data_IF_267506423268
#
_entry.id   IF_267506423268
#
_cell.length_a   1.000
_cell.length_b   1.000
_cell.length_c   1.000
_cell.angle_alpha   90.00
_cell.angle_beta   90.00
_cell.angle_gamma   90.00
#
_symmetry.space_group_name_H-M   'P 1'
#
loop_
_entity.id
_entity.type
_entity.pdbx_description
1 polymer ?
#
# COMPACT_ATOMS: atom_id res chain seq x y z
N UNK A 1 77.61 69.89 -6.30
CA UNK A 1 76.45 70.37 -5.37
C UNK A 1 75.23 69.14 -6.80
N UNK A 2 75.20 68.13 -5.52
CA UNK A 2 74.23 67.55 -6.74
C UNK A 2 73.27 66.97 -5.02
N UNK A 3 71.35 66.98 -5.13
CA UNK A 3 70.70 67.35 -4.34
C UNK A 3 70.41 65.49 -4.25
N UNK A 4 70.70 64.77 -3.40
CA UNK A 4 70.28 63.71 -2.63
C UNK A 4 68.30 63.02 -2.80
N UNK A 5 68.10 62.49 -3.57
CA UNK A 5 66.53 61.99 -3.86
C UNK A 5 66.65 61.06 -2.92
N UNK A 6 65.79 60.98 -1.84
CA UNK A 6 65.53 59.96 -1.08
C UNK A 6 64.04 59.46 -1.51
N UNK A 7 64.35 58.27 -1.74
CA UNK A 7 63.63 57.30 -2.43
C UNK A 7 62.81 56.71 -0.77
N UNK A 8 61.47 57.53 -1.13
CA UNK A 8 60.60 56.88 0.37
C UNK A 8 59.75 55.09 -0.26
N UNK A 9 60.73 54.16 0.19
CA UNK A 9 59.58 53.19 -0.07
C UNK A 9 58.70 52.75 0.40
N UNK A 10 57.73 52.83 -0.98
CA UNK A 10 56.19 52.02 -0.68
C UNK A 10 56.61 50.62 -0.34
N UNK A 11 56.03 50.15 1.05
CA UNK A 11 56.03 49.05 1.66
C UNK A 11 54.51 48.49 0.87
N UNK A 12 55.07 47.76 0.00
CA UNK A 12 53.88 46.30 0.07
C UNK A 12 53.09 46.04 0.91
N UNK A 13 51.93 45.72 1.17
CA UNK A 13 51.09 44.93 2.10
C UNK A 13 51.62 44.13 1.80
N UNK A 14 52.01 43.17 2.86
CA UNK A 14 52.37 41.51 2.98
C UNK A 14 50.58 40.87 2.72
N UNK A 15 51.02 40.70 0.75
CA UNK A 15 50.13 39.94 0.37
C UNK A 15 49.91 38.15 1.62
N UNK A 16 50.61 37.73 1.64
CA UNK A 16 50.95 36.92 2.86
C UNK A 16 49.53 36.81 4.08
N UNK A 17 49.61 37.77 4.47
CA UNK A 17 48.28 38.53 5.66
C UNK A 17 47.16 38.38 5.07
N UNK A 18 47.20 39.09 3.62
CA UNK A 18 45.67 39.04 2.68
C UNK A 18 45.40 37.51 2.51
N UNK A 19 46.00 36.29 2.51
CA UNK A 19 45.71 35.33 1.73
C UNK A 19 45.59 34.05 2.97
N UNK A 20 46.36 34.68 4.11
CA UNK A 20 45.93 33.74 5.26
C UNK A 20 44.36 34.38 6.03
N UNK A 21 44.19 35.62 5.91
CA UNK A 21 43.04 36.14 6.11
C UNK A 21 41.44 35.08 4.97
N UNK A 22 42.02 35.23 4.02
CA UNK A 22 41.27 34.69 2.93
C UNK A 22 40.69 33.46 3.41
N UNK A 23 42.02 32.54 4.16
CA UNK A 23 41.96 30.92 4.15
C UNK A 23 41.44 30.62 5.68
N UNK A 24 41.40 31.52 6.41
CA UNK A 24 40.74 31.71 7.55
C UNK A 24 39.51 31.88 7.49
N UNK A 25 39.10 32.50 6.62
CA UNK A 25 37.93 33.25 6.22
C UNK A 25 36.65 32.16 5.62
N UNK A 26 37.45 31.47 4.38
CA UNK A 26 36.81 30.10 3.59
C UNK A 26 36.74 29.21 4.79
N UNK A 27 37.21 28.98 5.56
CA UNK A 27 37.62 27.82 6.39
C UNK A 27 36.17 27.72 7.43
N UNK A 28 36.22 29.02 7.74
CA UNK A 28 35.17 29.36 8.69
C UNK A 28 33.86 29.96 8.31
N UNK A 29 33.63 29.85 6.64
CA UNK A 29 32.54 30.14 5.96
C UNK A 29 31.86 28.28 5.53
N UNK A 30 32.95 27.53 5.46
CA UNK A 30 32.74 25.69 5.21
C UNK A 30 32.44 25.19 6.27
N UNK A 31 32.87 26.08 7.13
CA UNK A 31 32.70 24.99 8.89
C UNK A 31 30.93 25.64 9.01
N UNK A 32 30.24 26.76 8.83
CA UNK A 32 29.10 27.07 8.76
C UNK A 32 28.06 26.65 8.23
N UNK A 33 28.56 26.24 6.83
CA UNK A 33 27.77 25.53 5.59
C UNK A 33 27.51 24.12 6.20
N UNK A 34 28.84 23.62 6.70
CA UNK A 34 28.41 22.18 6.86
C UNK A 34 27.77 22.15 8.42
N UNK A 35 27.65 22.71 9.42
CA UNK A 35 27.01 22.60 10.35
C UNK A 35 25.48 22.88 10.14
N UNK A 36 25.46 23.84 9.64
CA UNK A 36 23.99 24.51 9.00
C UNK A 36 23.38 22.91 8.09
N UNK A 37 24.38 22.47 7.11
CA UNK A 37 23.24 21.16 6.16
C UNK A 37 23.52 20.26 7.57
N UNK A 38 24.72 19.50 8.52
CA UNK A 38 24.42 18.77 9.48
C UNK A 38 22.67 19.17 10.46
N UNK A 39 22.60 19.85 10.77
CA UNK A 39 21.54 20.23 11.55
C UNK A 39 20.57 20.35 10.80
N UNK A 40 20.42 20.44 9.38
CA UNK A 40 19.09 20.44 8.65
C UNK A 40 18.75 19.11 8.19
N UNK A 41 19.94 18.30 8.34
CA UNK A 41 19.40 16.67 8.10
C UNK A 41 19.26 15.94 8.57
N UNK A 42 19.68 16.60 10.45
CA UNK A 42 19.46 15.34 11.43
C UNK A 42 18.38 16.45 12.65
N UNK A 43 17.65 17.14 12.44
CA UNK A 43 17.17 17.73 13.21
C UNK A 43 15.27 17.06 12.94
N UNK A 44 14.63 16.66 13.94
CA UNK A 44 13.93 16.21 14.14
C UNK A 44 12.68 16.90 13.60
N UNK A 45 11.19 16.01 12.34
CA UNK A 45 10.55 17.37 12.57
C UNK A 45 9.36 17.33 13.92
N UNK A 46 8.96 18.34 13.75
CA UNK A 46 8.09 18.88 14.62
C UNK A 46 6.79 18.21 14.98
N UNK A 47 5.86 17.77 14.10
CA UNK A 47 4.38 17.65 13.60
C UNK A 47 4.07 16.07 14.51
N UNK A 48 3.00 16.60 15.31
CA UNK A 48 2.48 15.69 16.22
C UNK A 48 1.57 14.70 15.34
N UNK A 49 1.00 14.99 14.41
CA UNK A 49 0.10 14.36 13.50
C UNK A 49 0.92 13.89 12.68
N UNK A 50 0.88 12.58 12.78
CA UNK A 50 1.64 11.59 11.25
C UNK A 50 1.29 12.49 9.58
N UNK A 51 2.08 13.42 9.23
CA UNK A 51 1.90 14.09 7.86
C UNK A 51 2.44 13.00 7.02
N UNK A 52 1.43 12.57 6.13
CA UNK A 52 2.22 12.05 5.00
C UNK A 52 2.40 13.18 3.33
N UNK A 53 4.12 12.86 3.03
CA UNK A 53 4.23 13.70 2.24
C UNK A 53 4.05 13.15 1.19
N UNK A 54 3.16 13.51 -0.12
CA UNK A 54 2.81 12.86 -1.42
C UNK A 54 3.92 13.68 -2.79
N UNK A 55 4.32 12.68 -3.23
CA UNK A 55 5.74 13.34 -4.38
C UNK A 55 5.06 12.48 -5.77
N UNK A 56 4.58 13.11 -6.20
CA UNK A 56 3.64 13.14 -7.63
C UNK A 56 4.96 12.50 -8.70
N UNK A 57 4.45 11.63 -9.49
CA UNK A 57 5.68 11.88 -10.66
C UNK A 57 5.66 12.82 -11.28
N UNK A 58 7.32 13.11 -11.40
CA UNK A 58 7.95 14.02 -12.47
C UNK A 58 8.03 15.59 -11.28
N UNK A 59 7.70 15.33 -10.28
CA UNK A 59 8.08 16.19 -8.95
C UNK A 59 9.12 16.07 -8.33
N UNK A 60 10.37 16.98 -8.66
CA UNK A 60 11.57 17.52 -8.24
C UNK A 60 12.10 17.99 -6.67
N UNK A 61 13.10 18.17 -6.92
CA UNK A 61 13.50 18.15 -5.54
C UNK A 61 13.21 19.76 -4.59
N UNK A 62 12.41 20.75 -5.58
CA UNK A 62 11.75 21.75 -5.32
C UNK A 62 10.44 21.59 -4.81
N UNK A 63 9.74 20.78 -5.31
CA UNK A 63 8.18 20.32 -4.53
C UNK A 63 8.88 19.75 -3.17
N UNK A 64 9.04 18.98 -3.56
CA UNK A 64 10.33 18.31 -2.26
C UNK A 64 10.35 18.59 -0.99
N UNK A 65 11.00 19.70 -1.20
CA UNK A 65 11.30 21.03 -0.27
C UNK A 65 10.77 21.50 0.30
N UNK A 66 9.19 22.21 -0.33
CA UNK A 66 7.98 23.00 -0.13
C UNK A 66 7.56 22.28 0.38
N UNK A 67 7.07 21.25 0.38
CA UNK A 67 6.41 19.75 1.13
C UNK A 67 6.87 19.42 2.51
N UNK A 68 7.90 19.87 2.48
CA UNK A 68 8.84 19.10 4.04
C UNK A 68 8.86 20.51 5.10
N UNK A 69 9.19 21.31 4.37
CA UNK A 69 9.32 22.66 4.91
C UNK A 69 7.94 23.47 5.83
N UNK A 70 6.36 22.69 5.31
CA UNK A 70 5.56 22.31 5.72
C UNK A 70 4.99 22.27 7.27
N UNK A 71 6.16 21.01 7.15
CA UNK A 71 5.36 20.57 8.31
C UNK A 71 7.23 20.58 9.49
N UNK A 72 7.88 21.67 9.35
CA UNK A 72 8.40 22.11 10.28
C UNK A 72 8.23 23.96 11.22
N UNK A 73 8.88 24.07 11.97
CA UNK A 73 8.14 24.69 13.13
C UNK A 73 9.04 25.87 12.16
N UNK A 74 10.07 26.01 12.18
CA UNK A 74 10.97 27.32 11.59
C UNK A 74 10.92 27.39 9.95
N UNK A 75 9.60 27.65 9.49
CA UNK A 75 9.26 27.96 7.85
C UNK A 75 10.47 28.72 7.49
N UNK A 76 10.90 29.77 7.83
CA UNK A 76 11.68 30.83 7.75
C UNK A 76 13.17 30.18 7.09
N UNK A 77 13.67 29.39 8.63
CA UNK A 77 15.04 28.77 8.00
C UNK A 77 15.05 27.89 7.26
N UNK A 78 13.91 27.29 6.28
CA UNK A 78 13.77 26.05 5.11
C UNK A 78 15.21 26.20 4.36
N UNK A 79 15.79 27.03 3.76
CA UNK A 79 16.87 27.72 2.79
C UNK A 79 17.94 26.10 3.07
N UNK A 80 18.58 25.67 4.15
CA UNK A 80 19.38 24.98 4.48
C UNK A 80 18.39 22.98 3.70
N UNK A 81 17.32 23.25 4.36
CA UNK A 81 16.54 21.73 3.86
C UNK A 81 16.35 21.43 2.06
N UNK A 82 16.60 22.99 1.69
CA UNK A 82 16.21 23.17 0.38
C UNK A 82 17.36 22.58 -0.73
N UNK A 83 18.72 23.36 -0.22
CA UNK A 83 20.04 23.14 -0.42
C UNK A 83 20.21 21.25 -0.29
N UNK A 84 20.11 20.97 0.84
CA UNK A 84 20.67 19.29 1.32
C UNK A 84 19.30 18.24 0.25
N UNK A 85 18.38 18.50 0.16
CA UNK A 85 17.24 18.26 -0.61
C UNK A 85 17.84 18.20 -2.08
N UNK A 86 17.94 19.27 -2.59
CA UNK A 86 18.55 19.57 -4.05
C UNK A 86 19.76 18.47 -3.95
N UNK A 87 21.15 18.53 -3.17
CA UNK A 87 22.25 17.97 -3.45
C UNK A 87 22.35 16.63 -3.45
N UNK A 88 21.04 15.72 -2.45
CA UNK A 88 20.67 14.74 -2.37
C UNK A 88 20.24 13.99 -3.32
N UNK A 89 19.23 14.57 -4.16
CA UNK A 89 18.32 14.50 -5.11
C UNK A 89 19.12 14.60 -6.64
N UNK A 90 20.20 15.26 -6.39
CA UNK A 90 21.09 15.42 -7.77
C UNK A 90 21.74 14.25 -7.88
N UNK A 91 21.98 13.13 -6.64
CA UNK A 91 22.91 12.26 -6.53
C UNK A 91 21.99 10.31 -6.87
N UNK A 92 20.68 10.52 -6.82
CA UNK A 92 19.53 9.73 -7.36
C UNK A 92 18.07 10.17 -7.57
N UNK A 93 17.78 9.41 -8.58
CA UNK A 93 16.12 10.03 -8.39
C UNK A 93 15.19 9.91 -7.44
N UNK A 94 14.30 10.88 -7.09
CA UNK A 94 13.04 10.49 -6.24
C UNK A 94 12.57 9.92 -6.56
N UNK A 95 11.51 8.68 -5.86
CA UNK A 95 10.66 7.86 -6.41
C UNK A 95 9.50 8.61 -5.93
N UNK A 96 8.30 8.59 -6.60
CA UNK A 96 6.78 9.21 -6.65
C UNK A 96 6.13 8.03 -5.53
N UNK A 97 5.27 9.11 -4.82
CA UNK A 97 4.52 8.46 -3.88
C UNK A 97 4.37 8.87 -2.68
N UNK A 98 3.64 8.22 -1.55
CA UNK A 98 3.54 8.19 -0.22
C UNK A 98 4.40 8.14 0.59
N UNK A 99 5.04 8.78 1.68
CA UNK A 99 5.62 8.79 2.56
C UNK A 99 5.31 9.53 4.21
N UNK A 100 5.20 8.29 5.07
CA UNK A 100 4.92 9.09 6.33
C UNK A 100 6.11 9.92 6.97
N UNK A 101 5.92 10.78 7.41
CA UNK A 101 7.18 11.69 8.07
C UNK A 101 7.24 11.43 9.18
N UNK A 102 6.18 11.06 10.43
CA UNK A 102 6.79 10.45 11.62
C UNK A 102 6.99 9.18 11.53
N UNK A 103 7.29 8.74 10.80
CA UNK A 103 7.97 6.92 10.72
C UNK A 103 9.22 7.33 10.48
N UNK A 104 9.90 8.76 9.95
CA UNK A 104 11.27 9.38 10.08
C UNK A 104 11.28 10.39 10.56
N UNK A 105 12.49 10.06 11.87
CA UNK A 105 12.89 11.45 12.98
C UNK A 105 13.54 12.30 12.10
N UNK A 106 14.48 12.53 11.30
CA UNK A 106 14.81 13.61 10.37
C UNK A 106 14.68 13.50 9.03
N UNK A 107 15.29 14.31 8.40
CA UNK A 107 14.99 14.66 7.02
C UNK A 107 16.12 13.53 6.03
N UNK A 108 17.13 12.81 6.95
CA UNK A 108 17.79 11.97 6.36
C UNK A 108 17.18 10.93 6.32
N UNK A 109 16.38 10.43 7.25
CA UNK A 109 15.82 9.01 7.32
C UNK A 109 14.86 8.75 6.10
N UNK A 110 14.11 10.15 5.81
CA UNK A 110 12.84 10.27 4.99
C UNK A 110 13.67 10.18 3.43
N UNK A 111 14.79 11.26 2.95
CA UNK A 111 15.74 11.45 2.01
C UNK A 111 16.12 9.60 1.51
N UNK A 112 16.29 9.14 2.87
CA UNK A 112 16.72 7.32 2.45
C UNK A 112 15.30 6.48 2.14
N UNK A 113 14.08 7.07 2.47
CA UNK A 113 13.26 6.28 2.27
C UNK A 113 13.09 6.14 0.96
N UNK A 114 12.60 7.37 0.27
CA UNK A 114 12.39 7.95 -1.02
C UNK A 114 13.46 7.70 -2.13
N UNK A 115 13.95 7.36 -2.06
CA UNK A 115 15.11 7.02 -2.30
C UNK A 115 15.50 5.27 -2.81
N UNK A 116 15.30 4.90 -1.85
CA UNK A 116 15.11 3.34 -1.90
C UNK A 116 13.45 2.99 -2.31
N UNK A 117 13.02 4.06 -2.65
CA UNK A 117 10.88 3.51 -2.71
C UNK A 117 9.94 2.61 -1.23
N UNK A 118 10.62 3.37 -0.27
CA UNK A 118 10.19 2.13 1.00
C UNK A 118 8.62 3.46 0.88
N UNK A 119 7.96 3.40 0.13
CA UNK A 119 6.11 4.04 0.31
C UNK A 119 5.72 3.61 1.52
N UNK A 120 4.41 5.18 1.53
CA UNK A 120 3.87 4.55 2.89
C UNK A 120 2.68 3.42 2.00
N UNK A 121 2.14 2.63 3.13
CA UNK A 121 1.14 1.49 2.44
C UNK A 121 -0.11 1.90 3.37
N UNK A 122 -1.37 1.98 2.81
CA UNK A 122 -2.95 1.61 3.06
C UNK A 122 -3.12 0.37 2.95
N UNK A 123 -4.16 0.38 4.03
CA UNK A 123 -4.85 -0.77 4.02
C UNK A 123 -6.28 -0.61 3.18
N UNK A 124 -6.89 -1.58 2.65
CA UNK A 124 -8.27 -2.07 2.78
C UNK A 124 -9.09 -3.54 3.18
N UNK A 125 -9.89 -3.67 3.74
CA UNK A 125 -10.48 -4.50 4.04
C UNK A 125 -11.64 -5.01 3.08
N UNK A 126 -11.45 -6.44 2.76
CA UNK A 126 -12.53 -6.86 2.28
C UNK A 126 -13.34 -7.73 2.47
N UNK A 127 -14.31 -8.02 3.01
CA UNK A 127 -15.38 -8.92 4.05
C UNK A 127 -15.59 -9.76 3.17
N UNK A 128 -15.76 -11.36 4.33
CA UNK A 128 -16.30 -12.20 3.89
C UNK A 128 -17.95 -12.01 3.92
N UNK A 129 -18.78 -12.85 3.11
CA UNK A 129 -19.96 -12.77 2.43
C UNK A 129 -20.66 -11.28 1.50
N UNK A 130 -19.64 -10.73 1.52
CA UNK A 130 -19.82 -9.24 0.93
C UNK A 130 -19.86 -9.70 -0.81
N UNK A 131 -20.55 -8.84 -1.33
CA UNK A 131 -20.53 -9.13 -2.86
C UNK A 131 -19.82 -8.37 -3.40
N UNK A 132 -19.42 -8.83 -5.03
CA UNK A 132 -18.29 -7.60 -5.82
C UNK A 132 -19.12 -6.39 -6.24
N UNK A 133 -20.41 -6.18 -5.77
CA UNK A 133 -20.69 -4.33 -5.75
C UNK A 133 -20.03 -3.73 -4.38
N UNK A 134 -20.14 -4.43 -3.24
CA UNK A 134 -19.78 -3.60 -2.00
C UNK A 134 -18.34 -3.78 -2.03
N UNK A 135 -17.25 -4.89 -2.90
CA UNK A 135 -16.36 -4.49 -2.59
C UNK A 135 -15.55 -3.45 -4.05
N UNK A 136 -16.13 -3.41 -5.05
CA UNK A 136 -16.33 -2.27 -5.63
C UNK A 136 -16.02 -0.93 -5.11
N UNK A 137 -17.35 -0.87 -4.64
CA UNK A 137 -17.53 0.34 -3.60
C UNK A 137 -16.87 1.16 -2.81
N UNK A 138 -16.28 -0.08 -2.08
CA UNK A 138 -14.91 -0.19 -0.97
C UNK A 138 -13.93 0.61 -1.50
N UNK A 139 -13.74 -0.20 -2.78
CA UNK A 139 -12.22 0.16 -3.31
C UNK A 139 -12.14 1.97 -3.92
N UNK A 140 -13.39 1.54 -4.48
CA UNK A 140 -13.53 3.52 -5.24
C UNK A 140 -13.22 4.67 -4.13
N UNK A 141 -14.04 4.14 -2.64
CA UNK A 141 -13.46 4.64 -1.37
C UNK A 141 -12.22 4.53 -1.25
N UNK A 142 -11.81 3.99 -1.35
CA UNK A 142 -10.14 3.74 -0.94
C UNK A 142 -9.57 5.03 -1.00
N UNK A 143 -8.74 5.80 -0.48
CA UNK A 143 -8.08 6.58 -0.48
C UNK A 143 -6.72 6.33 -1.91
N UNK A 144 -6.78 6.76 -3.13
CA UNK A 144 -5.81 7.05 -3.44
C UNK A 144 -5.14 5.12 -4.64
N UNK A 145 -6.75 4.92 -4.53
CA UNK A 145 -6.90 4.32 -5.14
C UNK A 145 -7.36 4.40 -6.72
N UNK A 146 -7.20 3.80 -7.85
CA UNK A 146 -7.26 3.76 -9.05
C UNK A 146 -8.85 2.49 -9.79
N UNK A 147 -9.48 3.29 -10.02
CA UNK A 147 -10.61 2.19 -10.49
C UNK A 147 -11.06 2.56 -12.00
N UNK A 148 -10.64 1.25 -11.86
CA UNK A 148 -10.78 0.85 -13.75
C UNK A 148 -12.52 0.89 -14.23
N UNK A 149 -13.07 1.42 -15.17
CA UNK A 149 -14.31 0.79 -15.72
C UNK A 149 -14.33 -0.65 -16.12
N UNK A 150 -13.25 -1.20 -16.01
CA UNK A 150 -13.12 -2.75 -16.21
C UNK A 150 -13.62 -3.90 -15.89
N UNK A 151 -14.30 -4.08 -16.77
CA UNK A 151 -15.23 -5.63 -15.71
C UNK A 151 -13.90 -7.00 -15.23
N UNK A 152 -14.43 -6.83 -14.50
CA UNK A 152 -13.40 -7.48 -13.37
C UNK A 152 -12.85 -9.42 -14.22
N UNK A 153 -12.50 -9.58 -14.37
CA UNK A 153 -12.39 -11.10 -14.85
C UNK A 153 -11.58 -11.89 -14.04
N UNK A 154 -11.75 -12.81 -13.10
CA UNK A 154 -10.94 -14.19 -12.45
C UNK A 154 -10.01 -14.72 -13.29
N UNK A 155 -8.61 -14.85 -12.87
CA UNK A 155 -8.05 -15.76 -13.96
C UNK A 155 -8.35 -16.94 -13.09
N UNK A 156 -8.93 -17.75 -13.73
CA UNK A 156 -8.95 -19.25 -13.32
C UNK A 156 -8.12 -20.48 -14.01
N UNK A 157 -6.87 -19.61 -14.91
CA UNK A 157 -6.22 -20.30 -15.37
C UNK A 157 -5.41 -22.06 -15.19
N UNK A 158 -5.12 -22.10 -13.57
CA UNK A 158 -4.68 -22.96 -12.86
C UNK A 158 -6.38 -23.99 -12.75
N UNK A 159 -7.67 -23.70 -13.00
CA UNK A 159 -8.31 -24.62 -12.46
C UNK A 159 -9.04 -25.53 -13.72
N UNK A 160 -9.92 -26.22 -13.47
CA UNK A 160 -10.29 -26.98 -14.66
C UNK A 160 -11.42 -26.30 -15.71
N UNK A 161 -11.66 -26.71 -16.96
CA UNK A 161 -12.74 -25.66 -17.32
C UNK A 161 -14.04 -26.08 -16.82
N UNK A 162 -14.27 -27.50 -16.30
CA UNK A 162 -15.74 -26.93 -15.47
C UNK A 162 -15.61 -26.17 -14.38
N UNK A 163 -14.63 -26.01 -13.52
CA UNK A 163 -14.88 -24.73 -12.56
C UNK A 163 -15.30 -23.58 -13.05
N UNK A 164 -14.98 -22.91 -14.78
CA UNK A 164 -15.39 -21.71 -15.28
C UNK A 164 -16.95 -21.26 -15.26
N UNK A 165 -17.49 -22.07 -14.55
CA UNK A 165 -18.94 -21.20 -14.95
C UNK A 165 -19.12 -19.89 -14.47
N UNK A 166 -19.97 -19.11 -14.46
CA UNK A 166 -20.41 -17.43 -14.39
C UNK A 166 -19.25 -16.72 -13.43
N UNK A 167 -18.33 -16.12 -14.20
CA UNK A 167 -17.17 -15.57 -13.51
C UNK A 167 -17.76 -14.47 -12.21
N UNK A 168 -17.70 -13.97 -10.86
CA UNK A 168 -17.30 -13.11 -10.87
C UNK A 168 -16.98 -13.20 -9.07
N UNK A 169 -18.55 -13.71 -8.61
CA UNK A 169 -18.35 -14.09 -6.90
C UNK A 169 -17.50 -14.50 -6.28
N UNK A 170 -17.36 -14.96 -5.25
CA UNK A 170 -16.42 -16.23 -4.52
C UNK A 170 -15.28 -16.47 -5.37
N UNK A 171 -14.54 -15.84 -5.82
CA UNK A 171 -13.46 -16.06 -6.38
C UNK A 171 -12.33 -15.30 -6.02
N UNK A 172 -13.02 -14.28 -4.76
CA UNK A 172 -11.64 -13.42 -4.18
C UNK A 172 -11.78 -13.43 -2.97
N UNK A 173 -10.27 -14.08 -2.58
CA UNK A 173 -10.58 -14.58 -1.12
C UNK A 173 -10.54 -12.63 -0.39
N UNK A 174 -11.33 -12.79 0.92
CA UNK A 174 -11.95 -11.51 1.80
C UNK A 174 -10.44 -11.99 2.64
N UNK A 175 -9.92 -10.16 2.59
CA UNK A 175 -8.93 -10.13 3.48
C UNK A 175 -8.41 -8.40 3.69
N UNK A 176 -7.70 -8.08 4.26
CA UNK A 176 -7.00 -7.04 4.87
C UNK A 176 -6.10 -7.04 3.39
N UNK A 177 -5.99 -6.52 2.63
CA UNK A 177 -4.93 -5.97 1.47
C UNK A 177 -4.16 -3.99 1.76
N UNK A 178 -3.17 -4.58 1.41
CA UNK A 178 -1.75 -3.54 1.57
C UNK A 178 -2.05 -3.10 0.10
N UNK A 179 -1.53 -1.26 -0.12
CA UNK A 179 -1.51 -0.88 -1.08
C UNK A 179 -1.23 0.22 -1.23
N UNK A 180 -0.33 0.81 -2.55
CA UNK A 180 0.22 2.26 -2.20
C UNK A 180 -0.90 3.04 -3.08
N UNK A 181 -0.44 4.64 -3.02
CA UNK A 181 -1.32 5.73 -3.24
C UNK A 181 -1.04 5.34 -4.91
N UNK A 182 -2.21 5.77 -5.68
CA UNK A 182 -2.05 5.15 -7.10
C UNK A 182 -2.38 3.55 -7.52
N UNK A 183 -2.29 2.77 -6.69
CA UNK A 183 -2.64 1.30 -7.34
C UNK A 183 -3.69 1.41 -8.21
N UNK A 184 -4.15 0.73 -8.88
CA UNK A 184 -5.35 -0.03 -9.73
C UNK A 184 -5.99 -1.20 -9.08
N UNK A 185 -7.20 -0.48 -8.55
CA UNK A 185 -7.95 -1.67 -7.85
C UNK A 185 -7.83 -3.43 -8.52
N UNK A 186 -7.72 -2.98 -9.70
CA UNK A 186 -7.84 -4.51 -10.67
C UNK A 186 -6.27 -5.26 -10.13
N UNK A 187 -5.41 -4.51 -8.96
CA UNK A 187 -4.10 -5.10 -9.07
C UNK A 187 -4.68 -5.93 -7.26
N UNK A 188 -5.65 -5.69 -6.12
CA UNK A 188 -6.28 -5.39 -5.65
C UNK A 188 -7.11 -7.01 -5.53
N UNK A 189 -7.93 -6.99 -6.56
CA UNK A 189 -8.42 -8.33 -7.28
C UNK A 189 -7.60 -9.46 -7.54
N UNK A 190 -6.77 -8.86 -8.51
CA UNK A 190 -5.43 -10.17 -9.02
C UNK A 190 -4.96 -10.78 -7.70
N UNK A 191 -4.88 -9.93 -6.72
CA UNK A 191 -4.13 -10.99 -5.46
C UNK A 191 -5.05 -11.37 -5.02
N UNK A 192 -6.22 -10.95 -4.60
CA UNK A 192 -7.61 -11.61 -3.89
C UNK A 192 -7.94 -13.00 -4.25
N UNK A 193 -7.62 -13.56 -5.61
CA UNK A 193 -8.12 -14.02 -6.81
C UNK A 193 -7.00 -14.99 -6.67
N UNK A 194 -6.09 -14.85 -6.71
CA UNK A 194 -4.23 -15.66 -6.80
C UNK A 194 -4.28 -16.32 -5.72
N UNK A 195 -4.92 -15.75 -4.06
CA UNK A 195 -4.97 -16.16 -2.77
C UNK A 195 -5.88 -17.52 -2.98
N UNK A 196 -6.97 -16.65 -2.99
CA UNK A 196 -8.38 -17.86 -3.31
C UNK A 196 -8.24 -19.32 -4.10
N UNK A 197 -7.44 -19.12 -5.42
CA UNK A 197 -7.26 -20.36 -6.41
C UNK A 197 -6.30 -21.15 -5.28
N UNK A 198 -5.89 -20.24 -4.80
CA UNK A 198 -4.19 -20.99 -4.04
C UNK A 198 -4.54 -21.88 -3.03
N UNK A 199 -5.18 -21.23 -2.32
CA UNK A 199 -5.83 -21.86 -0.94
C UNK A 199 -6.86 -22.99 -1.27
N UNK A 200 -7.94 -23.10 -2.44
CA UNK A 200 -8.71 -23.51 -2.72
C UNK A 200 -8.23 -24.79 -2.96
N UNK A 201 -7.61 -24.75 -3.98
CA UNK A 201 -6.26 -26.09 -4.29
C UNK A 201 -5.62 -26.51 -3.57
N UNK A 202 -4.75 -25.84 -2.22
CA UNK A 202 -4.25 -26.45 -1.16
C UNK A 202 -5.64 -26.88 -0.48
N UNK A 203 -6.57 -26.78 0.03
CA UNK A 203 -7.08 -27.43 0.63
C UNK A 203 -7.96 -28.67 -0.02
N UNK A 204 -8.57 -28.46 -1.28
CA UNK A 204 -8.69 -29.56 -2.10
C UNK A 204 -8.00 -30.80 -1.84
N UNK A 205 -6.67 -30.37 -2.29
CA UNK A 205 -5.87 -31.33 -2.29
C UNK A 205 -4.97 -32.02 -0.84
N UNK A 206 -5.62 -31.40 0.17
CA UNK A 206 -4.90 -31.80 1.49
C UNK A 206 -6.14 -32.48 2.30
N UNK A 207 -7.60 -32.45 2.27
CA UNK A 207 -8.47 -32.64 2.75
C UNK A 207 -8.60 -34.19 2.96
N UNK A 208 -8.38 -34.84 3.55
CA UNK A 208 -8.63 -36.63 3.24
C UNK A 208 -10.30 -36.52 3.60
N UNK A 209 -11.19 -36.93 2.00
CA UNK A 209 -12.77 -37.02 2.30
C UNK A 209 -12.60 -38.24 2.84
N UNK A 210 -12.11 -39.55 2.70
CA UNK A 210 -12.22 -40.36 4.04
C UNK A 210 -12.27 -40.68 5.08
N UNK A 211 -11.91 -39.83 5.53
CA UNK A 211 -11.90 -39.63 7.03
C UNK A 211 -12.57 -38.53 7.59
N UNK A 212 -12.93 -37.30 6.60
CA UNK A 212 -13.48 -36.17 7.35
C UNK A 212 -15.10 -35.94 6.89
N UNK A 213 -15.29 -37.39 6.12
CA UNK A 213 -16.77 -37.58 5.71
C UNK A 213 -17.64 -38.58 5.54
N UNK A 214 -18.75 -39.01 6.00
CA UNK A 214 -19.69 -39.86 6.10
C UNK A 214 -19.56 -40.58 4.64
N UNK A 215 -19.93 -41.60 4.26
CA UNK A 215 -20.07 -42.62 3.27
C UNK A 215 -21.26 -41.96 2.52
N UNK A 216 -22.17 -41.59 3.23
CA UNK A 216 -23.39 -40.48 2.53
C UNK A 216 -23.12 -39.54 1.55
N UNK A 217 -22.18 -38.28 2.85
CA UNK A 217 -21.40 -37.41 2.16
C UNK A 217 -20.53 -37.38 1.07
N UNK A 218 -19.86 -38.78 1.07
CA UNK A 218 -18.91 -38.64 -0.01
C UNK A 218 -19.38 -39.45 -1.22
N UNK A 219 -20.57 -39.74 -1.13
CA UNK A 219 -21.59 -39.79 -2.44
C UNK A 219 -21.79 -38.88 -3.30
N UNK A 220 -22.33 -37.35 -2.12
CA UNK A 220 -22.10 -36.59 -2.64
C UNK A 220 -21.24 -35.28 -3.19
N UNK A 221 -20.17 -34.69 -2.16
CA UNK A 221 -18.85 -34.07 -2.47
C UNK A 221 -18.34 -35.04 -3.70
N UNK A 222 -18.18 -36.45 -3.97
CA UNK A 222 -16.96 -36.69 -5.11
C UNK A 222 -17.49 -36.13 -5.95
N UNK A 223 -18.44 -35.48 -6.10
CA UNK A 223 -18.70 -34.57 -7.54
C UNK A 223 -18.73 -32.82 -7.82
N UNK A 224 -18.50 -32.67 -6.82
CA UNK A 224 -17.90 -31.35 -6.17
C UNK A 224 -16.96 -30.84 -7.29
N UNK A 225 -16.96 -29.82 -7.65
CA UNK A 225 -16.29 -29.08 -8.62
C UNK A 225 -15.66 -27.59 -7.35
N UNK A 226 -14.65 -26.82 -7.55
CA UNK A 226 -14.09 -26.38 -6.88
C UNK A 226 -15.75 -25.03 -6.25
N UNK A 227 -16.43 -24.79 -7.74
CA UNK A 227 -17.43 -23.85 -7.51
C UNK A 227 -18.58 -24.27 -6.32
N UNK A 228 -18.82 -25.62 -6.66
CA UNK A 228 -19.56 -26.01 -5.66
C UNK A 228 -19.01 -26.06 -4.16
N UNK A 229 -17.95 -26.21 -3.91
CA UNK A 229 -17.44 -26.30 -2.21
C UNK A 229 -17.59 -24.63 -2.26
N UNK A 230 -17.31 -23.61 -2.93
CA UNK A 230 -17.31 -22.01 -2.80
C UNK A 230 -18.95 -21.54 -2.29
N UNK A 231 -19.73 -22.47 -3.54
CA UNK A 231 -21.01 -21.74 -3.04
C UNK A 231 -21.72 -22.08 -2.04
N UNK A 232 -20.98 -23.69 -1.87
CA UNK A 232 -21.88 -24.32 -0.39
C UNK A 232 -21.09 -23.22 0.70
N UNK A 233 -19.54 -22.91 1.02
CA UNK A 233 -19.23 -22.30 1.88
C UNK A 233 -19.81 -20.35 2.01
N UNK A 234 -20.33 -19.67 0.87
CA UNK A 234 -21.39 -18.91 0.68
C UNK A 234 -22.54 -18.88 1.53
N UNK A 235 -23.38 -19.86 1.42
CA UNK A 235 -23.95 -19.74 1.89
C UNK A 235 -24.27 -20.41 3.09
N UNK A 236 -23.11 -21.29 3.71
CA UNK A 236 -23.02 -21.20 5.25
C UNK A 236 -22.72 -19.82 5.90
N UNK A 237 -22.01 -19.43 5.51
CA UNK A 237 -21.12 -17.88 6.11
C UNK A 237 -22.72 -16.84 5.68
N UNK A 238 -23.47 -16.70 4.62
CA UNK A 238 -24.53 -15.93 4.67
C UNK A 238 -25.67 -16.52 5.83
N UNK A 239 -25.77 -17.51 6.15
CA UNK A 239 -26.44 -18.48 7.40
C UNK A 239 -26.39 -18.10 8.69
N UNK A 240 -24.49 -17.49 8.79
CA UNK A 240 -24.05 -17.37 10.18
C UNK A 240 -22.63 -16.86 9.89
N UNK A 241 -22.24 -16.15 10.84
CA UNK A 241 -21.28 -15.61 11.00
C UNK A 241 -20.54 -16.35 12.39
N UNK A 242 -20.94 -16.94 13.30
CA UNK A 242 -20.55 -17.78 14.06
C UNK A 242 -19.97 -19.10 13.59
N UNK A 243 -18.58 -19.54 13.85
CA UNK A 243 -17.99 -20.62 13.39
C UNK A 243 -18.57 -21.79 13.94
N UNK A 244 -19.11 -21.85 15.58
CA UNK A 244 -19.66 -23.03 15.58
C UNK A 244 -20.87 -23.54 15.17
N UNK A 245 -21.43 -22.88 14.86
CA UNK A 245 -23.10 -22.82 14.11
C UNK A 245 -22.77 -22.98 12.59
N UNK A 246 -21.59 -22.20 12.33
CA UNK A 246 -21.44 -22.72 10.58
C UNK A 246 -21.39 -24.62 10.35
N UNK A 247 -20.88 -24.87 11.12
CA UNK A 247 -20.10 -25.97 11.26
C UNK A 247 -21.98 -27.17 11.53
N UNK A 248 -22.70 -27.04 12.10
CA UNK A 248 -23.99 -27.35 12.35
C UNK A 248 -24.81 -27.46 10.98
N UNK A 249 -24.56 -26.03 10.19
CA UNK A 249 -24.76 -25.54 9.13
C UNK A 249 -24.69 -26.26 7.55
N UNK A 250 -23.39 -26.16 7.69
CA UNK A 250 -22.80 -27.04 6.79
C UNK A 250 -23.10 -28.68 6.82
N UNK A 251 -23.44 -29.09 8.32
CA UNK A 251 -23.67 -30.67 8.11
C UNK A 251 -25.27 -30.64 7.55
N UNK A 252 -25.99 -29.54 8.08
CA UNK A 252 -27.40 -29.98 7.55
C UNK A 252 -27.69 -29.78 5.88
N UNK A 253 -26.94 -28.85 5.37
CA UNK A 253 -27.02 -28.69 3.92
C UNK A 253 -26.30 -30.08 3.32
N UNK A 254 -25.25 -30.50 3.82
CA UNK A 254 -24.66 -31.85 3.35
C UNK A 254 -25.66 -33.48 3.43
N UNK A 255 -26.35 -33.25 4.60
CA UNK A 255 -26.89 -34.61 4.81
C UNK A 255 -28.77 -34.26 4.32
N UNK A 256 -29.38 -32.40 3.50
CA UNK A 256 -29.41 -32.42 2.61
C UNK A 256 -29.55 -32.76 1.28
N UNK A 257 -28.70 -32.26 0.96
CA UNK A 257 -27.96 -33.03 -0.92
C UNK A 257 -27.75 -34.39 -0.62
N UNK A 258 -27.22 -35.08 0.52
CA UNK A 258 -27.67 -36.85 0.08
C UNK A 258 -28.47 -37.43 0.58
N UNK A 259 -29.66 -36.98 0.82
CA UNK A 259 -31.27 -37.04 0.65
C UNK A 259 -31.46 -36.99 -0.36
N UNK A 260 -30.88 -36.04 -1.14
CA UNK A 260 -31.73 -35.08 -2.62
C UNK A 260 -32.43 -34.07 -2.29
N UNK A 261 -33.06 -33.67 -0.73
CA UNK A 261 -33.55 -32.64 -0.59
C UNK A 261 -33.14 -31.21 -1.14
N UNK A 262 -34.05 -29.79 -1.38
CA UNK A 262 -33.67 -28.80 -1.36
C UNK A 262 -32.80 -28.34 -0.48
N UNK A 263 -32.10 -27.13 -0.34
CA UNK A 263 -31.36 -26.57 0.81
C UNK A 263 -31.73 -25.80 1.32
N UNK A 264 -32.95 -25.11 0.91
CA UNK A 264 -34.04 -24.07 1.58
C UNK A 264 -33.31 -23.06 2.32
N UNK A 265 -32.42 -22.49 1.71
CA UNK A 265 -32.01 -21.63 2.18
C UNK A 265 -32.09 -20.01 1.84
N UNK A 266 -32.43 -18.99 2.45
CA UNK A 266 -32.96 -17.66 2.52
C UNK A 266 -32.03 -17.14 1.59
N UNK A 267 -30.95 -16.88 2.12
CA UNK A 267 -29.82 -16.33 1.61
C UNK A 267 -29.75 -16.44 0.15
N UNK A 268 -29.96 -17.73 -0.66
CA UNK A 268 -30.01 -17.81 -1.98
C UNK A 268 -31.32 -17.64 -2.42
N UNK A 269 -32.31 -16.89 -2.39
CA UNK A 269 -33.49 -16.61 -2.57
C UNK A 269 -33.65 -15.12 -2.97
N UNK A 270 -32.95 -14.43 -1.55
CA UNK A 270 -32.50 -12.91 -1.65
C UNK A 270 -31.20 -12.46 -2.78
N UNK A 271 -29.93 -13.55 -2.68
CA UNK A 271 -29.42 -13.51 -3.76
C UNK A 271 -29.72 -13.54 -5.39
N UNK A 272 -30.76 -14.57 -5.36
CA UNK A 272 -31.55 -14.33 -7.19
C UNK A 272 -32.42 -13.11 -7.25
N UNK A 273 -32.97 -12.73 -6.13
CA UNK A 273 -33.81 -11.48 -6.53
C UNK A 273 -32.68 -10.11 -6.31
N UNK A 274 -31.82 -10.17 -5.71
CA UNK A 274 -30.55 -9.33 -5.66
C UNK A 274 -31.49 -7.41 -5.94
N UNK A 275 -31.17 -6.47 -6.18
CA UNK A 275 -31.60 -5.75 -6.07
C UNK A 275 -33.83 -5.55 -6.07
N UNK A 276 -33.95 -6.79 -6.51
CA UNK A 276 -35.30 -6.62 -6.66
C UNK A 276 -35.74 -6.98 -5.24
N UNK A 277 -34.85 -7.63 -4.13
CA UNK A 277 -35.10 -7.81 -3.06
C UNK A 277 -35.97 -6.73 -2.02
N UNK A 278 -36.98 -6.41 -1.85
CA UNK A 278 -37.48 -5.41 -0.86
C UNK A 278 -37.35 -5.59 0.84
N UNK A 279 -36.51 -6.36 1.29
CA UNK A 279 -36.97 -6.88 3.12
C UNK A 279 -37.43 -8.01 2.99
N UNK A 280 -38.48 -8.70 2.50
CA UNK A 280 -39.20 -9.86 3.15
C UNK A 280 -39.29 -10.88 1.88
N UNK A 281 -39.29 -12.33 2.64
CA UNK A 281 -39.55 -13.39 1.59
C UNK A 281 -41.02 -14.00 1.86
#
# INVERSE_FOLDING_TARGET
MEPSSSNAGRTNPDKSFLYRGLAVMSVLLTSVVVLTAALALFKPFDSIDRPIIRLEQGEGAIALASKVSAHRTAQWMSWPDRLVIRAMAARAPLQAGEYEVSAHNDLWSLMQAIKSGKRFKRTVTLLEGWTLSDWQQTLELAPGMRVSQRELTPDLSNLSENDLGTLGEGWFMPDTYQYEWGTDADTVYARANQVMVSELQRWIGTVNVESAFSDKDREVINHFEARDWLTLASMVEKESSRFADQQKIARVFLNRLALGMRLQSDPTVIYALGNNFDGDL
#
